data_IF_709293443636
#
_entry.id   IF_709293443636
#
_cell.length_a   1.000
_cell.length_b   1.000
_cell.length_c   1.000
_cell.angle_alpha   90.00
_cell.angle_beta   90.00
_cell.angle_gamma   90.00
#
_symmetry.space_group_name_H-M   'P 1'
#
loop_
_entity.id
_entity.type
_entity.pdbx_description
1 polymer ?
#
# COMPACT_ATOMS: atom_id res chain seq x y z
N UNK A 1 -37.70 48.59 4.74
CA UNK A 1 -36.87 48.16 6.00
C UNK A 1 -37.61 49.20 6.79
N UNK A 2 -37.51 49.19 8.57
CA UNK A 2 -38.15 50.40 9.12
C UNK A 2 -36.51 51.16 9.36
N UNK A 3 -36.57 52.38 9.89
CA UNK A 3 -35.43 53.08 10.65
C UNK A 3 -34.86 52.91 11.90
N UNK A 4 -35.49 51.84 12.58
CA UNK A 4 -35.33 51.20 13.46
C UNK A 4 -34.15 50.12 13.25
N UNK A 5 -34.54 49.16 12.23
CA UNK A 5 -34.01 47.98 11.92
C UNK A 5 -32.66 48.36 11.02
N UNK A 6 -32.83 49.76 10.28
CA UNK A 6 -31.08 50.14 9.97
C UNK A 6 -29.93 50.41 10.99
N UNK A 7 -30.79 51.25 12.01
CA UNK A 7 -30.22 51.37 13.31
C UNK A 7 -29.33 50.17 14.18
N UNK A 8 -29.70 49.36 13.84
CA UNK A 8 -29.95 47.72 14.24
C UNK A 8 -28.84 47.23 13.87
N UNK A 9 -28.53 47.51 12.56
CA UNK A 9 -28.17 46.75 11.80
C UNK A 9 -26.82 47.73 11.81
N UNK A 10 -26.38 49.14 11.95
CA UNK A 10 -25.55 49.42 12.20
C UNK A 10 -24.56 49.17 13.29
N UNK A 11 -25.45 49.48 14.26
CA UNK A 11 -25.16 49.44 15.98
C UNK A 11 -24.80 47.75 16.17
N UNK A 12 -25.32 46.71 15.41
CA UNK A 12 -24.77 45.02 15.70
C UNK A 12 -23.42 45.32 14.40
N UNK A 13 -23.52 45.76 13.52
CA UNK A 13 -22.07 45.80 12.45
C UNK A 13 -20.93 46.81 13.44
N UNK A 14 -20.67 47.92 14.02
CA UNK A 14 -19.87 48.45 14.84
C UNK A 14 -19.19 48.03 16.03
N UNK A 15 -20.99 46.98 16.75
CA UNK A 15 -20.30 46.28 18.07
C UNK A 15 -19.50 45.18 17.82
N UNK A 16 -19.98 44.19 16.85
CA UNK A 16 -19.19 42.88 16.53
C UNK A 16 -18.20 43.05 15.76
N UNK A 17 -18.05 44.31 14.77
CA UNK A 17 -16.51 44.62 14.45
C UNK A 17 -15.69 45.18 14.96
N UNK A 18 -16.03 45.77 16.48
CA UNK A 18 -14.73 46.82 17.09
C UNK A 18 -14.85 46.17 18.86
N UNK A 19 -16.04 44.82 19.39
CA UNK A 19 -15.58 44.57 20.45
C UNK A 19 -15.53 43.21 20.38
N UNK A 20 -15.93 42.47 19.81
CA UNK A 20 -16.16 41.08 19.94
C UNK A 20 -14.75 40.42 19.70
N UNK A 21 -14.44 39.37 20.55
CA UNK A 21 -12.99 38.97 20.28
C UNK A 21 -12.59 38.75 18.94
N UNK A 22 -11.58 38.51 18.22
CA UNK A 22 -11.15 38.13 17.50
C UNK A 22 -11.33 36.36 16.55
N UNK A 23 -11.19 35.97 18.34
CA UNK A 23 -11.12 34.23 18.25
C UNK A 23 -12.66 33.64 17.83
N UNK A 24 -13.50 34.39 17.70
CA UNK A 24 -14.97 34.43 17.10
C UNK A 24 -14.97 34.32 15.55
N UNK A 25 -14.68 33.05 15.16
CA UNK A 25 -14.30 32.37 13.80
C UNK A 25 -16.00 32.56 12.90
N UNK A 26 -16.60 31.83 13.87
CA UNK A 26 -18.24 31.25 13.20
C UNK A 26 -18.81 32.48 13.63
N UNK A 27 -19.43 32.82 15.33
CA UNK A 27 -19.93 33.91 16.17
C UNK A 27 -19.92 35.09 15.58
N UNK A 28 -19.76 35.91 14.35
CA UNK A 28 -19.12 37.06 13.79
C UNK A 28 -20.50 37.68 13.36
N UNK A 29 -20.29 38.84 12.90
CA UNK A 29 -21.13 39.58 11.72
C UNK A 29 -21.29 39.12 10.69
N UNK A 30 -20.36 38.11 9.83
CA UNK A 30 -20.91 37.44 8.93
C UNK A 30 -21.64 36.07 9.32
N UNK A 31 -21.89 36.03 10.17
CA UNK A 31 -22.38 34.89 10.75
C UNK A 31 -24.88 35.92 11.17
N UNK A 32 -24.24 36.77 12.05
CA UNK A 32 -25.18 38.15 11.75
C UNK A 32 -26.28 38.15 10.53
N UNK A 33 -25.47 38.61 9.59
CA UNK A 33 -25.84 39.31 8.01
C UNK A 33 -26.82 37.59 7.25
N UNK A 34 -26.01 36.68 7.72
CA UNK A 34 -26.76 35.45 7.43
C UNK A 34 -27.94 35.03 7.95
N UNK A 35 -28.09 35.05 9.10
CA UNK A 35 -29.03 34.66 9.56
C UNK A 35 -30.03 36.10 9.32
N UNK A 36 -30.02 37.33 9.43
CA UNK A 36 -30.73 37.98 8.65
C UNK A 36 -31.49 38.40 7.63
N UNK A 37 -30.19 37.84 6.49
CA UNK A 37 -31.02 37.18 5.12
C UNK A 37 -31.96 35.98 5.13
N UNK A 38 -31.23 34.58 5.92
CA UNK A 38 -32.61 33.64 5.93
C UNK A 38 -33.65 34.70 6.97
N UNK A 39 -33.76 35.07 7.70
CA UNK A 39 -35.05 35.61 8.42
C UNK A 39 -35.60 36.17 7.06
N UNK A 40 -35.41 37.20 6.32
CA UNK A 40 -36.20 37.23 5.44
C UNK A 40 -36.77 36.89 4.62
N UNK A 41 -35.60 35.78 4.01
CA UNK A 41 -36.34 34.61 3.63
C UNK A 41 -37.74 33.83 3.89
N UNK A 42 -37.86 33.28 4.95
CA UNK A 42 -38.76 32.99 5.49
C UNK A 42 -39.68 34.20 6.00
N UNK A 43 -39.60 35.41 6.49
CA UNK A 43 -40.63 36.42 6.45
C UNK A 43 -41.24 36.58 4.95
N UNK A 44 -40.53 36.59 3.69
CA UNK A 44 -41.35 37.33 2.80
C UNK A 44 -42.11 35.83 2.14
N UNK A 45 -42.21 34.68 2.55
CA UNK A 45 -42.77 33.24 2.42
C UNK A 45 -44.28 33.63 3.50
N UNK A 46 -44.32 33.82 4.39
CA UNK A 46 -45.21 33.80 5.51
C UNK A 46 -46.28 34.92 5.87
N UNK A 47 -45.21 36.16 5.34
CA UNK A 47 -46.33 37.30 4.75
C UNK A 47 -47.36 38.02 6.07
N UNK A 48 -45.87 37.92 7.63
CA UNK A 48 -46.29 38.56 8.61
C UNK A 48 -47.09 40.56 8.50
N UNK A 49 -47.16 40.52 9.23
CA UNK A 49 -47.17 42.29 9.43
C UNK A 49 -46.30 42.92 9.73
N UNK A 50 -46.57 44.20 9.61
CA UNK A 50 -44.84 45.05 9.37
C UNK A 50 -44.33 45.18 10.59
N UNK A 51 -45.16 45.15 11.55
CA UNK A 51 -44.86 45.27 13.33
C UNK A 51 -43.95 43.75 13.64
N UNK A 52 -44.32 42.67 13.74
CA UNK A 52 -43.72 41.57 14.03
C UNK A 52 -42.64 41.04 12.69
N UNK A 53 -42.71 41.26 11.61
CA UNK A 53 -41.37 41.81 10.46
C UNK A 53 -40.23 42.27 11.25
N UNK A 54 -40.49 43.40 11.82
CA UNK A 54 -39.77 44.43 12.15
C UNK A 54 -38.80 43.65 14.03
N UNK A 55 -39.88 43.25 14.38
CA UNK A 55 -39.46 42.47 15.62
C UNK A 55 -38.06 41.39 15.26
N UNK A 56 -38.61 40.63 14.05
CA UNK A 56 -37.95 39.14 13.90
C UNK A 56 -36.54 39.60 13.00
N UNK A 57 -36.64 40.89 12.65
CA UNK A 57 -35.34 41.24 12.03
C UNK A 57 -34.23 42.15 13.36
N UNK A 58 -35.05 42.78 14.14
CA UNK A 58 -34.73 43.22 15.10
C UNK A 58 -33.42 42.05 15.43
N UNK A 59 -34.31 41.20 15.83
CA UNK A 59 -34.03 39.75 16.81
C UNK A 59 -32.39 39.07 16.40
N UNK A 60 -33.08 39.28 14.67
CA UNK A 60 -31.99 38.23 13.75
C UNK A 60 -30.45 39.31 13.84
N UNK A 61 -31.01 40.37 13.86
CA UNK A 61 -29.38 41.48 14.12
C UNK A 61 -29.07 41.54 15.63
N UNK A 62 -29.41 41.17 16.60
CA UNK A 62 -28.82 41.46 17.98
C UNK A 62 -29.05 40.10 18.66
N UNK A 63 -29.25 38.80 17.92
CA UNK A 63 -29.36 38.12 18.72
C UNK A 63 -27.87 37.55 19.10
N UNK A 64 -26.85 37.76 18.52
CA UNK A 64 -25.21 37.19 18.89
C UNK A 64 -24.41 38.32 19.29
N UNK A 65 -25.19 39.34 19.51
CA UNK A 65 -24.55 40.73 20.27
C UNK A 65 -23.53 40.53 21.78
N UNK A 66 -24.42 39.31 22.33
CA UNK A 66 -24.08 38.73 24.04
C UNK A 66 -22.57 38.25 23.58
N UNK A 67 -22.02 38.08 22.05
CA UNK A 67 -20.73 37.13 22.19
C UNK A 67 -19.87 38.08 22.42
N UNK A 68 -19.99 39.34 22.55
CA UNK A 68 -19.00 40.22 23.06
C UNK A 68 -18.84 40.31 24.46
N UNK A 69 -19.30 39.50 25.27
CA UNK A 69 -19.38 39.43 26.85
C UNK A 69 -18.76 37.46 26.95
N UNK A 70 -18.27 37.16 26.02
CA UNK A 70 -18.00 35.63 25.89
C UNK A 70 -19.27 35.17 25.79
N UNK A 71 -19.09 33.63 25.54
CA UNK A 71 -20.03 32.31 25.37
C UNK A 71 -21.00 32.44 26.30
N UNK A 72 -20.70 32.20 27.43
CA UNK A 72 -21.81 31.57 28.34
C UNK A 72 -22.81 32.54 28.69
N UNK A 73 -24.48 32.04 28.18
CA UNK A 73 -25.50 33.11 28.86
C UNK A 73 -25.21 33.92 27.86
N UNK A 74 -24.94 34.07 26.12
CA UNK A 74 -24.99 35.01 25.58
C UNK A 74 -26.11 35.28 25.10
N UNK A 75 -27.09 34.73 24.57
CA UNK A 75 -28.33 35.13 24.72
C UNK A 75 -29.10 36.21 25.51
N UNK A 76 -28.94 36.26 26.86
CA UNK A 76 -29.13 36.89 28.10
C UNK A 76 -28.57 38.01 28.17
N UNK A 77 -27.14 37.92 27.79
CA UNK A 77 -26.09 38.84 27.86
C UNK A 77 -26.38 40.28 26.21
N UNK A 78 -26.62 39.56 25.34
CA UNK A 78 -27.73 39.93 23.97
C UNK A 78 -28.95 40.42 24.01
N UNK A 79 -29.43 39.74 25.32
CA UNK A 79 -30.86 40.28 25.35
C UNK A 79 -30.93 41.90 26.42
N UNK A 80 -29.84 41.79 26.95
CA UNK A 80 -29.23 43.29 28.34
C UNK A 80 -29.35 44.09 26.63
N UNK A 81 -27.93 44.10 25.86
CA UNK A 81 -27.69 44.76 24.64
C UNK A 81 -28.86 45.68 24.03
N UNK A 82 -29.40 44.15 23.78
CA UNK A 82 -30.50 44.68 22.85
C UNK A 82 -31.51 45.80 23.35
N UNK A 83 -32.06 45.49 24.79
CA UNK A 83 -32.98 45.85 25.59
C UNK A 83 -32.50 47.54 25.72
N UNK A 84 -31.03 47.61 25.95
CA UNK A 84 -30.51 48.73 26.13
C UNK A 84 -30.70 49.98 24.42
N UNK A 85 -29.89 49.15 23.99
CA UNK A 85 -30.10 49.63 22.49
C UNK A 85 -31.71 50.48 22.29
N UNK A 86 -32.52 49.06 22.05
CA UNK A 86 -33.59 49.54 22.00
C UNK A 86 -34.66 51.06 22.79
N UNK A 87 -34.33 50.78 23.62
CA UNK A 87 -34.66 52.46 25.14
C UNK A 87 -34.04 53.29 24.75
N UNK A 88 -32.72 53.20 24.09
CA UNK A 88 -31.95 54.57 23.97
C UNK A 88 -32.82 55.30 22.70
N UNK A 89 -33.50 54.00 21.76
CA UNK A 89 -34.01 54.76 20.69
C UNK A 89 -35.82 54.72 20.40
N UNK A 90 -36.09 55.35 22.05
CA UNK A 90 -37.64 55.25 22.26
C UNK A 90 -38.36 53.98 21.46
N UNK A 91 -37.65 52.88 21.60
CA UNK A 91 -38.56 51.65 21.22
C UNK A 91 -39.89 51.19 22.33
N UNK A 92 -40.97 50.44 22.12
CA UNK A 92 -42.16 50.33 23.53
C UNK A 92 -41.52 49.02 23.89
N UNK A 93 -41.88 49.65 25.23
CA UNK A 93 -41.09 48.10 26.08
C UNK A 93 -41.70 47.09 26.22
N UNK A 94 -43.21 46.76 25.75
CA UNK A 94 -43.60 45.58 25.23
C UNK A 94 -43.31 44.76 24.23
N UNK A 95 -42.56 45.67 23.21
CA UNK A 95 -42.41 45.07 22.06
C UNK A 95 -40.82 44.81 22.07
N UNK A 96 -39.79 45.24 22.64
CA UNK A 96 -38.63 44.98 23.50
C UNK A 96 -38.45 43.64 24.30
N UNK A 97 -39.70 43.17 25.15
CA UNK A 97 -39.67 42.14 25.66
C UNK A 97 -40.02 40.75 24.61
N UNK A 98 -40.75 41.49 23.80
CA UNK A 98 -41.09 40.13 22.93
C UNK A 98 -39.87 39.84 21.80
N UNK A 99 -38.90 40.90 21.35
CA UNK A 99 -37.41 41.14 20.62
C UNK A 99 -36.53 40.05 21.81
N UNK A 100 -36.44 40.20 22.91
CA UNK A 100 -36.01 39.29 24.07
C UNK A 100 -36.29 38.04 24.42
N UNK A 101 -37.25 37.81 24.27
CA UNK A 101 -37.99 36.57 23.80
C UNK A 101 -37.48 35.55 22.93
N UNK A 102 -37.61 36.16 21.71
CA UNK A 102 -36.96 35.63 20.71
C UNK A 102 -35.52 35.44 20.68
N UNK A 103 -34.56 36.39 21.05
CA UNK A 103 -33.06 36.22 21.57
C UNK A 103 -33.29 34.90 22.33
N UNK A 104 -33.56 34.88 23.28
CA UNK A 104 -33.72 33.96 24.76
C UNK A 104 -34.03 32.87 23.60
N UNK A 105 -34.76 32.31 22.41
CA UNK A 105 -35.20 31.34 22.22
C UNK A 105 -34.36 30.62 21.06
N UNK A 106 -32.82 31.57 20.88
CA UNK A 106 -31.60 30.48 19.79
C UNK A 106 -31.37 30.00 20.76
N UNK A 107 -31.68 29.59 22.17
CA UNK A 107 -30.50 29.39 23.25
C UNK A 107 -30.55 27.77 22.16
N UNK A 108 -29.31 26.69 22.35
CA UNK A 108 -29.18 25.62 21.49
C UNK A 108 -30.59 24.24 21.26
N UNK A 109 -30.72 25.05 22.89
CA UNK A 109 -31.81 23.77 23.07
C UNK A 109 -33.50 23.59 23.79
N UNK A 110 -33.49 25.16 23.08
CA UNK A 110 -34.93 25.72 22.98
C UNK A 110 -35.98 25.06 22.16
N UNK A 111 -36.92 24.79 22.58
CA UNK A 111 -37.82 24.11 21.57
C UNK A 111 -39.33 25.68 21.13
N UNK A 112 -39.11 25.99 20.07
CA UNK A 112 -40.24 27.01 19.66
C UNK A 112 -41.19 27.09 19.76
N UNK A 113 -41.85 27.88 20.57
CA UNK A 113 -43.60 27.33 20.82
C UNK A 113 -44.26 28.39 20.19
N UNK A 114 -43.71 28.79 19.13
CA UNK A 114 -45.32 30.30 18.13
C UNK A 114 -43.74 30.01 16.86
N UNK A 115 -44.87 30.41 15.66
CA UNK A 115 -44.29 30.69 14.10
C UNK A 115 -42.63 31.42 14.29
N UNK A 116 -42.81 32.78 15.09
CA UNK A 116 -41.70 33.40 15.17
C UNK A 116 -40.51 32.85 16.24
N UNK A 117 -40.29 31.90 16.79
CA UNK A 117 -39.52 31.25 17.50
C UNK A 117 -39.24 30.36 16.13
N UNK A 118 -39.97 29.71 15.33
CA UNK A 118 -39.35 28.82 14.51
C UNK A 118 -38.41 29.03 13.36
N UNK A 119 -39.33 30.58 12.75
CA UNK A 119 -38.38 31.09 11.96
C UNK A 119 -36.88 31.64 12.75
N UNK A 120 -36.22 32.37 13.68
CA UNK A 120 -35.54 32.45 14.44
C UNK A 120 -34.44 31.26 14.12
N UNK A 121 -35.02 30.45 14.62
CA UNK A 121 -34.41 28.95 14.96
C UNK A 121 -33.93 28.53 13.69
N UNK A 122 -34.98 28.46 12.64
CA UNK A 122 -34.64 28.05 11.35
C UNK A 122 -33.73 29.14 11.13
N UNK A 123 -33.42 30.27 11.06
CA UNK A 123 -32.34 31.34 10.34
C UNK A 123 -31.27 30.78 10.83
N UNK A 124 -31.02 30.68 11.87
CA UNK A 124 -29.80 30.63 12.75
C UNK A 124 -29.25 29.33 12.32
N UNK A 125 -29.50 28.53 12.20
CA UNK A 125 -29.51 27.07 11.65
C UNK A 125 -29.09 27.10 10.22
N UNK A 126 -29.78 28.14 9.16
CA UNK A 126 -30.02 28.11 7.69
C UNK A 126 -28.78 27.94 7.20
N UNK A 127 -27.43 27.57 7.70
CA UNK A 127 -26.19 26.73 6.93
C UNK A 127 -25.97 25.70 6.98
N UNK A 128 -27.21 24.79 7.53
CA UNK A 128 -26.69 23.72 7.23
C UNK A 128 -27.42 23.27 5.53
N UNK A 129 -28.52 23.65 5.43
CA UNK A 129 -28.71 23.55 4.17
C UNK A 129 -27.68 23.96 2.96
N UNK A 130 -26.79 24.51 3.51
CA UNK A 130 -26.00 25.63 2.49
C UNK A 130 -25.14 24.76 2.09
N UNK A 131 -24.42 24.98 0.63
CA UNK A 131 -23.00 24.51 0.24
C UNK A 131 -21.63 24.99 0.99
N UNK A 132 -21.83 26.12 1.36
CA UNK A 132 -20.86 26.42 2.95
C UNK A 132 -21.04 26.34 3.63
N UNK A 133 -21.55 25.01 4.08
CA UNK A 133 -21.56 24.29 5.18
C UNK A 133 -20.67 23.70 6.01
N UNK A 134 -19.45 23.15 5.03
CA UNK A 134 -18.43 22.71 5.28
C UNK A 134 -17.28 23.66 5.66
N UNK A 135 -17.18 25.32 5.21
CA UNK A 135 -16.54 26.07 5.71
C UNK A 135 -16.86 26.83 6.69
N UNK A 136 -18.15 26.92 6.51
CA UNK A 136 -19.13 27.96 8.21
C UNK A 136 -18.36 26.31 9.23
N UNK A 137 -18.84 25.00 9.17
CA UNK A 137 -18.84 24.21 10.61
C UNK A 137 -17.50 24.10 11.04
N UNK A 138 -16.32 24.61 9.95
CA UNK A 138 -14.70 24.17 10.43
C UNK A 138 -14.49 25.90 11.34
N UNK A 139 -14.92 26.89 10.49
CA UNK A 139 -14.82 27.89 11.36
C UNK A 139 -15.62 28.03 12.69
N UNK A 140 -16.52 27.18 13.06
CA UNK A 140 -17.25 26.68 14.58
C UNK A 140 -15.97 25.66 15.29
N UNK A 141 -15.59 24.99 14.50
CA UNK A 141 -14.20 23.88 14.92
C UNK A 141 -13.24 24.80 15.65
N UNK A 142 -12.92 25.88 14.51
CA UNK A 142 -11.56 26.41 15.11
C UNK A 142 -12.06 27.25 15.81
N UNK A 143 -12.95 27.98 16.22
CA UNK A 143 -13.55 29.51 17.07
C UNK A 143 -13.23 27.95 18.46
N UNK A 144 -14.11 27.07 18.53
CA UNK A 144 -13.89 26.46 19.46
C UNK A 144 -12.92 25.64 20.36
N UNK A 145 -11.54 25.67 19.36
CA UNK A 145 -9.95 25.71 19.43
C UNK A 145 -9.59 27.01 20.43
N UNK A 146 -9.53 28.02 19.45
CA UNK A 146 -9.30 29.18 19.62
C UNK A 146 -9.75 30.20 21.16
N UNK A 147 -11.12 29.33 21.29
CA UNK A 147 -11.49 29.79 22.54
C UNK A 147 -10.91 28.56 24.15
N UNK A 148 -10.44 27.61 23.89
CA UNK A 148 -10.03 26.73 24.86
C UNK A 148 -11.06 25.72 25.19
N UNK A 149 -12.19 25.21 24.49
CA UNK A 149 -13.53 24.83 24.37
C UNK A 149 -13.35 23.41 24.38
N UNK A 150 -12.90 23.13 23.42
CA UNK A 150 -12.94 21.95 22.67
C UNK A 150 -11.96 21.90 21.43
N UNK A 151 -10.81 20.84 21.08
CA UNK A 151 -10.30 20.30 19.91
C UNK A 151 -10.11 19.15 19.50
N UNK A 152 -11.23 19.12 18.98
CA UNK A 152 -11.76 18.13 17.82
C UNK A 152 -10.69 17.94 16.81
N UNK A 153 -10.46 16.75 15.98
CA UNK A 153 -9.79 16.44 15.41
C UNK A 153 -11.13 16.56 14.40
N UNK A 154 -10.75 16.42 12.98
CA UNK A 154 -11.32 16.07 11.51
C UNK A 154 -12.23 15.03 11.73
N UNK A 155 -11.90 13.68 12.21
CA UNK A 155 -12.55 12.61 12.40
C UNK A 155 -13.95 12.86 13.32
N UNK A 156 -13.22 13.57 14.76
CA UNK A 156 -14.43 13.66 15.84
C UNK A 156 -15.14 14.94 15.40
N UNK A 157 -14.92 15.88 14.72
CA UNK A 157 -15.68 17.06 14.22
C UNK A 157 -17.04 16.02 13.77
N UNK A 158 -16.51 15.80 12.02
CA UNK A 158 -17.33 15.57 11.47
C UNK A 158 -18.11 14.34 11.73
N UNK A 159 -18.17 13.31 13.15
CA UNK A 159 -18.66 12.46 14.12
C UNK A 159 -19.87 13.26 14.91
N UNK A 160 -19.21 14.58 15.16
CA UNK A 160 -20.16 15.43 16.06
C UNK A 160 -21.02 15.80 15.10
N UNK A 161 -21.00 16.54 13.97
CA UNK A 161 -21.79 16.51 12.71
C UNK A 161 -22.83 15.63 12.11
N UNK A 162 -22.26 14.58 12.17
CA UNK A 162 -23.30 13.70 11.95
C UNK A 162 -24.08 13.12 12.95
N UNK A 163 -23.88 13.77 14.22
CA UNK A 163 -24.64 13.26 15.23
C UNK A 163 -25.77 14.75 15.50
N UNK A 164 -25.23 15.93 15.13
CA UNK A 164 -26.08 17.13 14.59
C UNK A 164 -27.20 16.86 14.10
N UNK A 165 -26.74 16.23 12.92
CA UNK A 165 -27.76 15.74 11.74
C UNK A 165 -29.12 15.25 12.18
N UNK A 166 -28.56 13.97 12.74
CA UNK A 166 -29.41 12.44 12.72
C UNK A 166 -30.12 13.06 14.15
N UNK A 167 -29.63 13.18 15.09
CA UNK A 167 -30.30 13.03 16.30
C UNK A 167 -30.51 14.47 17.03
N UNK A 168 -30.16 15.53 16.57
CA UNK A 168 -30.04 17.40 17.53
C UNK A 168 -30.95 17.87 16.56
N UNK A 169 -30.38 18.85 15.66
CA UNK A 169 -31.28 19.13 14.71
C UNK A 169 -32.08 18.81 13.75
N UNK A 170 -33.61 19.40 13.53
CA UNK A 170 -34.91 19.30 12.81
C UNK A 170 -34.86 21.32 12.29
N UNK A 171 -35.56 21.70 10.96
CA UNK A 171 -36.34 22.17 10.71
C UNK A 171 -37.14 22.40 11.27
N UNK A 172 -38.07 24.01 11.59
CA UNK A 172 -39.42 23.83 12.55
C UNK A 172 -40.20 24.11 11.16
N UNK A 173 -39.77 25.17 11.12
CA UNK A 173 -40.93 26.30 9.89
C UNK A 173 -41.29 25.02 8.21
N UNK A 174 -42.27 24.81 8.03
CA UNK A 174 -42.74 24.05 6.50
C UNK A 174 -41.82 24.47 5.78
N UNK A 175 -41.76 25.74 5.39
CA UNK A 175 -40.59 26.50 4.33
C UNK A 175 -39.57 25.97 4.34
N UNK A 176 -38.62 25.96 5.55
CA UNK A 176 -37.27 25.19 5.67
C UNK A 176 -37.10 23.63 5.92
N UNK A 177 -38.46 22.89 6.15
CA UNK A 177 -38.70 21.45 5.53
C UNK A 177 -38.99 21.38 4.19
N UNK A 178 -39.42 22.14 3.42
CA UNK A 178 -39.43 22.59 1.77
C UNK A 178 -38.46 22.30 1.32
N UNK A 179 -37.65 23.33 1.33
CA UNK A 179 -36.53 24.22 0.72
C UNK A 179 -35.46 23.56 1.05
N UNK A 180 -35.10 23.32 2.34
CA UNK A 180 -33.74 23.43 3.37
C UNK A 180 -33.32 21.99 3.41
N UNK A 181 -34.26 21.20 3.99
CA UNK A 181 -34.64 19.59 4.42
C UNK A 181 -33.34 19.06 3.54
N UNK A 182 -33.57 19.09 1.74
CA UNK A 182 -32.85 18.57 0.98
C UNK A 182 -31.24 19.33 1.36
N UNK A 183 -31.01 20.06 1.11
CA UNK A 183 -29.50 20.50 1.43
C UNK A 183 -29.01 19.94 2.68
N UNK A 184 -29.80 20.23 3.90
CA UNK A 184 -29.15 19.44 4.90
C UNK A 184 -29.02 17.82 4.87
N UNK A 185 -29.51 16.86 3.83
CA UNK A 185 -29.49 16.11 3.61
C UNK A 185 -28.26 15.50 2.49
N UNK A 186 -28.28 16.19 2.06
CA UNK A 186 -26.88 16.39 0.87
C UNK A 186 -25.79 16.44 1.81
N UNK A 187 -25.74 17.36 2.77
CA UNK A 187 -24.33 17.43 3.33
C UNK A 187 -24.05 16.32 4.28
N UNK A 188 -25.63 15.98 4.81
CA UNK A 188 -25.39 14.75 5.56
C UNK A 188 -24.91 13.30 4.84
N UNK A 189 -24.98 13.30 3.82
CA UNK A 189 -24.80 12.01 2.66
C UNK A 189 -23.03 12.20 2.80
N UNK A 190 -22.65 13.52 2.50
CA UNK A 190 -21.64 13.37 2.27
C UNK A 190 -20.51 13.42 3.35
N UNK A 191 -21.10 14.03 4.44
CA UNK A 191 -19.90 13.23 5.76
C UNK A 191 -20.47 11.65 5.82
N UNK A 192 -21.34 11.10 5.93
CA UNK A 192 -21.48 9.66 6.35
C UNK A 192 -20.37 8.84 4.96
N UNK A 193 -20.48 9.30 3.68
CA UNK A 193 -19.69 8.98 2.51
C UNK A 193 -18.10 9.04 2.54
N UNK A 194 -17.13 9.96 3.60
CA UNK A 194 -16.26 10.48 3.58
C UNK A 194 -15.87 9.70 5.08
N UNK A 195 -16.68 9.42 5.73
CA UNK A 195 -16.17 8.44 6.71
C UNK A 195 -16.12 6.89 6.58
N UNK A 196 -16.86 6.42 5.47
CA UNK A 196 -16.97 5.26 4.70
C UNK A 196 -15.37 5.24 4.15
N UNK A 197 -15.17 6.37 3.83
CA UNK A 197 -13.40 6.30 2.72
C UNK A 197 -13.08 5.93 3.28
N UNK A 198 -12.54 6.91 4.46
CA UNK A 198 -11.81 6.73 5.65
C UNK A 198 -11.38 5.38 6.10
N UNK A 199 -12.38 5.06 6.61
CA UNK A 199 -12.77 3.70 7.25
C UNK A 199 -11.80 2.41 6.20
N UNK A 200 -12.70 2.86 4.71
CA UNK A 200 -12.04 1.69 3.78
C UNK A 200 -10.79 1.98 3.88
N UNK A 201 -10.10 3.07 3.41
CA UNK A 201 -8.33 3.58 3.42
C UNK A 201 -7.91 2.74 4.68
N UNK A 202 -8.04 3.01 5.78
CA UNK A 202 -7.21 2.07 7.18
C UNK A 202 -7.58 0.62 6.98
N UNK A 203 -8.66 0.39 6.40
CA UNK A 203 -8.80 -1.39 6.45
C UNK A 203 -7.76 -1.93 5.87
N UNK A 204 -7.72 -1.19 4.25
CA UNK A 204 -6.77 -1.39 3.65
C UNK A 204 -5.05 -1.36 3.79
N UNK A 205 -5.19 -0.30 4.20
CA UNK A 205 -3.88 -0.45 5.01
C UNK A 205 -3.39 -1.23 5.97
N UNK A 206 -4.43 -1.72 6.82
CA UNK A 206 -3.99 -2.49 8.53
C UNK A 206 -3.84 -4.17 7.39
N UNK A 207 -4.34 -4.15 6.28
CA UNK A 207 -4.21 -5.55 5.31
C UNK A 207 -3.05 -5.57 4.96
N UNK A 208 -2.33 -4.53 4.00
CA UNK A 208 -1.11 -4.25 3.89
C UNK A 208 0.25 -4.21 4.09
N UNK A 209 -0.44 -4.11 5.87
CA UNK A 209 0.62 -4.36 6.95
C UNK A 209 0.82 -5.29 7.89
N UNK A 210 -0.22 -6.11 8.01
CA UNK A 210 -0.28 -7.47 8.22
C UNK A 210 -0.07 -8.59 6.79
N UNK A 211 -0.24 -8.20 5.40
CA UNK A 211 0.70 -9.36 4.58
C UNK A 211 2.32 -9.27 4.24
N UNK A 212 3.04 -7.56 4.89
CA UNK A 212 4.25 -6.70 5.06
C UNK A 212 4.86 -7.91 6.10
N UNK A 213 4.38 -8.03 7.38
CA UNK A 213 4.73 -9.10 8.35
C UNK A 213 4.85 -10.24 7.59
N UNK A 214 3.94 -10.84 7.33
CA UNK A 214 3.80 -12.55 7.08
C UNK A 214 5.17 -12.30 5.96
N UNK A 215 5.74 -11.53 4.79
CA UNK A 215 6.92 -11.48 4.28
C UNK A 215 8.16 -12.08 4.19
N UNK A 216 8.81 -12.95 5.42
CA UNK A 216 9.65 -13.70 5.32
C UNK A 216 9.75 -14.27 4.09
N UNK A 217 8.36 -15.13 3.82
CA UNK A 217 8.11 -16.40 2.88
C UNK A 217 8.39 -15.70 1.04
N UNK A 218 8.62 -14.52 0.60
CA UNK A 218 9.25 -14.37 -0.41
C UNK A 218 10.38 -14.11 -0.95
N UNK A 219 11.10 -13.34 0.23
CA UNK A 219 12.63 -13.60 0.31
C UNK A 219 13.14 -14.60 0.49
N UNK A 220 12.51 -15.68 1.22
CA UNK A 220 13.03 -17.16 1.53
C UNK A 220 12.96 -18.11 0.45
N UNK A 221 11.58 -17.50 -0.13
CA UNK A 221 11.81 -18.20 -1.83
C UNK A 221 12.30 -18.23 -2.89
N UNK A 222 12.58 -16.53 -2.74
CA UNK A 222 13.56 -15.80 -4.06
C UNK A 222 14.80 -16.44 -4.16
N UNK A 223 15.68 -16.64 -2.27
CA UNK A 223 16.90 -17.75 -2.01
C UNK A 223 16.86 -18.82 -2.85
N UNK A 224 15.91 -19.93 -2.43
CA UNK A 224 15.76 -20.63 -3.18
C UNK A 224 15.70 -20.85 -4.66
N UNK A 225 14.74 -20.07 -5.00
CA UNK A 225 14.58 -19.88 -6.38
C UNK A 225 16.15 -19.37 -7.48
N UNK A 226 16.73 -18.72 -6.50
CA UNK A 226 17.85 -18.19 -7.24
C UNK A 226 19.22 -18.80 -6.93
N UNK A 227 19.20 -19.47 -5.94
CA UNK A 227 20.43 -20.75 -5.59
C UNK A 227 20.01 -22.16 -6.19
N UNK A 228 18.69 -22.72 -6.90
CA UNK A 228 18.52 -23.44 -7.42
C UNK A 228 18.61 -23.38 -9.02
N UNK A 229 18.41 -21.62 -9.86
CA UNK A 229 19.01 -21.42 -10.53
C UNK A 229 20.27 -21.59 -11.00
N UNK A 230 20.90 -21.02 -10.25
CA UNK A 230 22.81 -21.33 -10.10
C UNK A 230 23.34 -22.87 -10.17
N UNK A 231 22.99 -23.34 -9.17
CA UNK A 231 23.26 -25.16 -9.20
C UNK A 231 22.95 -25.50 -10.47
N UNK A 232 21.27 -25.32 -11.19
CA UNK A 232 21.52 -26.00 -12.44
C UNK A 232 22.32 -24.95 -13.99
N UNK A 233 22.48 -23.84 -13.85
CA UNK A 233 23.60 -23.14 -14.64
C UNK A 233 24.82 -23.73 -14.60
N UNK A 234 25.23 -23.85 -13.51
CA UNK A 234 26.84 -24.48 -12.72
C UNK A 234 26.88 -26.22 -13.42
N UNK A 235 25.32 -26.92 -13.51
CA UNK A 235 25.85 -28.49 -14.06
C UNK A 235 25.77 -28.13 -15.26
N UNK A 236 25.01 -26.94 -16.31
CA UNK A 236 24.85 -27.06 -17.80
C UNK A 236 26.30 -26.49 -18.24
N UNK A 237 27.07 -25.44 -17.37
CA UNK A 237 28.41 -25.27 -17.88
C UNK A 237 29.12 -26.53 -17.32
N UNK A 238 29.48 -27.28 -16.72
CA UNK A 238 30.42 -28.50 -16.38
C UNK A 238 29.63 -29.54 -17.67
N UNK A 239 28.84 -29.85 -17.97
CA UNK A 239 28.02 -30.47 -18.76
C UNK A 239 28.76 -30.16 -20.29
N UNK A 240 28.78 -28.56 -20.74
CA UNK A 240 29.09 -27.84 -21.61
C UNK A 240 30.56 -28.06 -21.89
N UNK A 241 31.41 -28.03 -20.36
CA UNK A 241 32.75 -28.12 -20.40
C UNK A 241 33.48 -29.48 -20.84
N UNK A 242 32.80 -30.74 -20.72
CA UNK A 242 32.58 -31.95 -21.12
C UNK A 242 32.49 -31.96 -22.51
N UNK A 243 31.48 -31.98 -22.72
CA UNK A 243 31.04 -31.67 -24.54
C UNK A 243 32.06 -31.16 -25.36
N UNK A 244 32.71 -30.03 -25.05
CA UNK A 244 33.86 -29.13 -25.74
C UNK A 244 35.19 -30.20 -25.85
N UNK A 245 35.56 -30.62 -24.67
CA UNK A 245 36.51 -31.61 -24.15
C UNK A 245 36.30 -33.21 -25.23
N UNK A 246 35.01 -33.25 -24.95
CA UNK A 246 34.72 -34.60 -26.38
C UNK A 246 35.45 -34.26 -28.03
N UNK A 247 34.49 -32.97 -28.20
CA UNK A 247 34.95 -32.26 -29.31
C UNK A 247 36.36 -32.70 -30.11
N UNK A 248 37.21 -31.68 -28.87
CA UNK A 248 39.05 -31.58 -29.16
C UNK A 248 39.09 -32.79 -28.95
N UNK A 249 39.58 -33.77 -28.21
CA UNK A 249 39.91 -35.19 -28.21
C UNK A 249 39.00 -35.76 -29.81
N UNK A 250 37.59 -35.69 -30.08
CA UNK A 250 37.68 -36.62 -31.62
C UNK A 250 38.23 -35.80 -32.70
N UNK A 251 38.63 -34.52 -32.66
CA UNK A 251 38.97 -34.28 -33.77
C UNK A 251 40.52 -34.41 -33.70
N UNK A 252 41.31 -34.34 -32.47
CA UNK A 252 42.81 -34.56 -32.49
C UNK A 252 42.92 -36.11 -33.09
N UNK A 253 41.83 -37.35 -32.38
CA UNK A 253 42.43 -38.66 -33.06
C UNK A 253 41.70 -39.03 -34.86
N UNK A 254 41.00 -38.02 -35.10
CA UNK A 254 40.42 -37.95 -36.91
C UNK A 254 41.68 -37.44 -37.03
N UNK A 255 42.00 -36.55 -37.04
CA UNK A 255 43.58 -36.33 -37.65
C UNK A 255 44.97 -37.10 -37.47
N UNK A 256 44.46 -37.60 -36.31
CA UNK A 256 46.38 -38.67 -35.93
C UNK A 256 45.51 -39.32 -36.90
N UNK A 257 44.56 -39.76 -37.08
CA UNK A 257 44.10 -41.32 -38.22
C UNK A 257 44.18 -40.88 -39.75
N UNK A 258 43.80 -39.79 -39.80
CA UNK A 258 44.29 -39.06 -41.25
C UNK A 258 45.43 -39.16 -41.65
N UNK A 259 46.04 -38.57 -40.78
CA UNK A 259 47.75 -37.83 -41.81
C UNK A 259 48.71 -38.73 -40.79
N UNK A 260 48.51 -39.63 -39.46
CA UNK A 260 49.48 -39.68 -38.69
C UNK A 260 49.92 -41.36 -39.39
N UNK A 261 49.03 -41.94 -38.64
CA UNK A 261 48.86 -43.28 -38.75
C UNK A 261 49.02 -43.94 -40.11
N UNK A 262 48.51 -43.68 -40.98
CA UNK A 262 48.85 -44.04 -43.14
C UNK A 262 50.41 -43.86 -42.81
N UNK A 263 51.33 -43.03 -42.51
CA UNK A 263 52.61 -42.49 -42.63
C UNK A 263 53.29 -44.08 -41.36
N UNK A 264 52.76 -44.76 -40.68
CA UNK A 264 53.56 -45.33 -39.81
C UNK A 264 53.99 -46.98 -40.34
N UNK A 265 53.01 -46.79 -41.35
CA UNK A 265 53.46 -47.94 -42.41
C UNK A 265 55.02 -48.51 -43.05
N UNK A 266 55.44 -47.06 -43.27
CA UNK A 266 56.43 -47.01 -43.72
C UNK A 266 57.95 -47.04 -42.87
N UNK A 267 59.43 -48.04 -42.62
CA UNK A 267 59.84 -48.28 -41.57
C UNK A 267 60.73 -46.95 -41.34
N UNK A 268 61.00 -45.65 -42.20
CA UNK A 268 61.67 -44.36 -42.28
C UNK A 268 60.46 -43.74 -41.03
N UNK A 269 59.85 -44.10 -40.45
CA UNK A 269 58.89 -43.30 -39.87
C UNK A 269 58.06 -43.76 -38.50
N UNK A 270 59.38 -44.50 -38.09
CA UNK A 270 58.77 -45.46 -37.03
C UNK A 270 58.76 -44.60 -35.81
N UNK A 271 59.76 -43.65 -35.90
CA UNK A 271 60.22 -43.00 -34.42
C UNK A 271 58.76 -42.07 -33.88
N UNK A 272 57.90 -42.31 -34.88
CA UNK A 272 56.58 -41.50 -35.05
C UNK A 272 55.67 -41.95 -34.17
N UNK A 273 55.94 -43.13 -33.67
CA UNK A 273 55.01 -43.94 -33.22
C UNK A 273 54.68 -43.96 -31.61
N UNK A 274 55.78 -43.76 -30.92
CA UNK A 274 55.77 -44.05 -29.47
C UNK A 274 55.15 -42.33 -29.24
N UNK A 275 55.55 -41.63 -30.03
CA UNK A 275 54.82 -40.10 -29.51
C UNK A 275 52.89 -40.20 -29.85
N UNK A 276 52.60 -40.79 -31.14
CA UNK A 276 51.16 -41.20 -31.34
C UNK A 276 50.45 -41.63 -30.79
N UNK A 277 51.42 -42.69 -30.35
CA UNK A 277 50.48 -43.67 -29.50
C UNK A 277 50.22 -43.31 -27.91
N UNK A 278 51.72 -41.99 -27.88
CA UNK A 278 51.15 -41.24 -26.27
C UNK A 278 49.48 -40.32 -26.64
N UNK A 279 49.57 -39.55 -27.96
CA UNK A 279 48.83 -38.84 -28.08
C UNK A 279 47.24 -39.32 -28.35
N UNK A 280 47.19 -40.23 -28.79
CA UNK A 280 45.85 -41.26 -28.47
C UNK A 280 45.94 -41.80 -27.49
N UNK A 281 46.55 -42.24 -26.43
CA UNK A 281 46.41 -43.13 -24.88
C UNK A 281 45.42 -41.71 -24.03
N UNK A 282 46.27 -40.73 -24.74
CA UNK A 282 45.90 -39.38 -23.19
C UNK A 282 44.47 -38.74 -23.87
N UNK A 283 44.23 -39.08 -25.10
CA UNK A 283 43.11 -38.19 -25.81
C UNK A 283 41.88 -39.48 -25.12
N UNK A 284 42.06 -40.50 -25.35
CA UNK A 284 41.04 -41.36 -24.93
C UNK A 284 40.81 -41.79 -23.72
N UNK A 285 41.88 -41.79 -23.04
CA UNK A 285 41.56 -41.61 -21.46
C UNK A 285 40.72 -40.06 -21.17
N UNK A 286 40.92 -38.97 -21.80
CA UNK A 286 40.60 -37.56 -21.47
C UNK A 286 39.17 -37.60 -22.07
N UNK A 287 38.88 -38.27 -23.25
CA UNK A 287 37.33 -38.44 -24.18
C UNK A 287 36.58 -39.77 -22.70
N UNK A 288 36.50 -40.72 -22.43
CA UNK A 288 35.96 -41.75 -21.38
C UNK A 288 35.55 -40.88 -20.10
N UNK A 289 36.93 -40.13 -19.61
CA UNK A 289 36.24 -39.44 -18.32
C UNK A 289 35.03 -37.96 -18.56
N UNK A 290 35.89 -37.46 -19.70
CA UNK A 290 34.35 -36.66 -19.97
C UNK A 290 32.78 -37.12 -20.65
N UNK A 291 32.95 -38.49 -21.20
CA UNK A 291 31.57 -39.41 -21.24
C UNK A 291 30.90 -39.35 -19.65
N UNK A 292 32.29 -39.70 -18.73
CA UNK A 292 31.88 -39.96 -17.48
C UNK A 292 31.23 -38.73 -16.37
N UNK A 293 31.76 -37.53 -17.00
CA UNK A 293 31.04 -36.53 -16.52
C UNK A 293 29.60 -36.35 -16.45
N UNK A 294 29.61 -36.20 -17.87
CA UNK A 294 27.97 -36.18 -18.56
C UNK A 294 27.16 -37.24 -18.28
N UNK A 295 27.60 -38.59 -17.79
CA UNK A 295 26.67 -39.58 -17.11
C UNK A 295 25.31 -39.02 -16.14
N UNK A 296 24.26 -39.21 -16.15
CA UNK A 296 23.42 -38.88 -15.15
C UNK A 296 23.57 -39.99 -14.37
N UNK A 297 23.67 -39.60 -12.74
CA UNK A 297 23.52 -40.88 -11.43
C UNK A 297 22.11 -41.59 -11.53
N UNK A 298 21.92 -42.60 -11.20
CA UNK A 298 20.68 -43.55 -10.91
C UNK A 298 20.23 -43.64 -9.69
N UNK A 299 19.23 -43.38 -9.26
CA UNK A 299 18.79 -43.21 -7.70
C UNK A 299 17.70 -44.61 -7.63
N UNK A 300 17.25 -44.79 -6.31
CA UNK A 300 16.35 -45.81 -5.84
C UNK A 300 14.83 -45.86 -6.75
N UNK A 301 14.67 -44.64 -6.73
CA UNK A 301 13.04 -44.46 -7.11
C UNK A 301 12.08 -44.61 -6.37
N UNK A 302 11.73 -44.63 -5.42
CA UNK A 302 11.06 -44.77 -3.63
C UNK A 302 10.73 -44.46 -3.22
N UNK A 303 9.67 -44.47 -2.19
CA UNK A 303 10.27 -43.64 -0.63
C UNK A 303 9.19 -44.60 0.19
N UNK A 304 9.01 -44.60 1.71
CA UNK A 304 7.81 -45.37 2.21
C UNK A 304 6.84 -44.13 2.69
N UNK A 305 5.78 -44.34 3.40
CA UNK A 305 5.06 -43.57 3.76
C UNK A 305 5.77 -43.37 5.52
N UNK A 306 5.94 -44.11 6.02
CA UNK A 306 6.86 -43.42 7.08
C UNK A 306 8.25 -42.60 7.37
N UNK A 307 8.94 -42.54 6.00
CA UNK A 307 9.51 -41.60 5.34
C UNK A 307 9.25 -40.32 5.14
N UNK A 308 7.96 -40.14 5.05
CA UNK A 308 7.31 -38.98 4.82
C UNK A 308 6.56 -38.58 5.85
N UNK A 309 6.30 -39.55 7.04
CA UNK A 309 5.99 -38.89 8.16
C UNK A 309 6.45 -38.25 8.82
N UNK A 310 8.03 -38.83 8.83
CA UNK A 310 9.19 -38.64 9.97
C UNK A 310 9.95 -37.75 8.45
N UNK A 311 9.68 -36.31 7.84
CA UNK A 311 10.14 -35.93 7.00
C UNK A 311 11.28 -36.32 6.75
N UNK A 312 12.11 -37.28 6.28
CA UNK A 312 13.59 -37.95 6.02
C UNK A 312 13.52 -38.00 4.40
N UNK A 313 12.66 -38.04 3.82
CA UNK A 313 12.64 -37.94 2.16
C UNK A 313 12.66 -37.26 1.60
N UNK A 314 13.36 -36.10 0.41
CA UNK A 314 13.23 -35.26 -0.44
C UNK A 314 12.27 -35.19 -1.84
N UNK A 315 10.99 -35.27 -1.14
CA UNK A 315 10.04 -35.24 -2.33
C UNK A 315 9.57 -34.31 -3.64
N UNK A 316 10.99 -33.31 -3.67
CA UNK A 316 11.11 -32.33 -4.77
C UNK A 316 11.92 -32.92 -5.66
N UNK A 317 12.53 -34.13 -5.78
CA UNK A 317 13.52 -34.48 -6.17
C UNK A 317 13.29 -35.78 -7.06
N UNK A 318 12.91 -35.73 -8.21
CA UNK A 318 12.39 -36.78 -9.02
C UNK A 318 13.45 -37.79 -8.98
N UNK A 319 14.36 -37.94 -8.72
CA UNK A 319 15.05 -39.39 -8.53
C UNK A 319 15.00 -40.07 -7.31
N UNK A 320 13.60 -39.47 -6.28
CA UNK A 320 13.75 -40.57 -5.05
C UNK A 320 11.59 -40.77 -5.48
N UNK A 321 10.95 -40.42 -6.78
CA UNK A 321 9.93 -40.49 -6.91
C UNK A 321 9.15 -41.18 -8.68
N UNK A 322 10.25 -41.28 -9.11
CA UNK A 322 10.02 -41.48 -10.41
C UNK A 322 9.29 -43.34 -10.70
N UNK A 323 9.58 -43.91 -9.27
CA UNK A 323 9.21 -45.40 -9.36
C UNK A 323 7.77 -45.28 -8.58
N UNK A 324 7.10 -44.34 -8.26
CA UNK A 324 6.03 -44.27 -7.23
C UNK A 324 4.66 -44.19 -7.86
N UNK A 325 3.60 -44.84 -7.08
CA UNK A 325 2.32 -44.51 -7.91
C UNK A 325 1.99 -42.74 -7.55
N UNK A 326 0.92 -42.74 -8.90
CA UNK A 326 0.52 -41.48 -8.59
C UNK A 326 -0.36 -40.90 -7.35
N UNK A 327 -1.32 -41.77 -6.77
CA UNK A 327 -2.26 -41.98 -5.57
C UNK A 327 -0.94 -41.71 -4.41
N UNK A 328 0.24 -42.44 -4.20
CA UNK A 328 0.95 -42.71 -3.12
C UNK A 328 1.45 -40.89 -2.98
N UNK A 329 2.17 -40.51 -4.37
CA UNK A 329 2.76 -39.15 -4.23
C UNK A 329 2.03 -37.94 -4.39
N UNK A 330 0.44 -38.22 -4.32
CA UNK A 330 -0.44 -37.09 -4.51
C UNK A 330 -0.09 -36.69 -2.82
N UNK A 331 -0.79 -37.73 -1.83
CA UNK A 331 -0.82 -37.67 -0.88
C UNK A 331 0.41 -37.15 0.00
N UNK A 332 1.75 -37.65 -0.11
CA UNK A 332 2.64 -37.23 0.11
C UNK A 332 3.23 -35.77 -0.16
N UNK A 333 2.90 -35.07 -1.14
CA UNK A 333 2.70 -33.64 -1.72
C UNK A 333 1.84 -33.25 -0.72
N UNK A 334 1.15 -33.25 -0.47
CA UNK A 334 -0.39 -32.70 0.17
C UNK A 334 -0.09 -32.80 1.49
N UNK A 335 0.51 -33.82 1.87
CA UNK A 335 1.23 -33.69 3.73
C UNK A 335 2.52 -32.54 3.63
N UNK A 336 3.04 -32.90 2.74
CA UNK A 336 4.16 -31.42 2.78
C UNK A 336 3.69 -30.03 2.62
N UNK A 337 2.54 -30.00 1.83
CA UNK A 337 1.91 -28.12 1.34
C UNK A 337 1.92 -28.06 2.66
N UNK A 338 0.88 -28.71 3.77
CA UNK A 338 0.48 -28.62 4.88
C UNK A 338 1.47 -27.73 6.00
N UNK A 339 2.50 -27.82 5.78
CA UNK A 339 3.60 -27.37 6.88
C UNK A 339 4.82 -27.21 6.26
N UNK A 340 4.57 -25.30 6.32
CA UNK A 340 5.40 -25.00 6.10
C UNK A 340 7.42 -25.03 5.81
N UNK A 341 7.65 -25.53 7.11
CA UNK A 341 8.66 -25.82 7.88
C UNK A 341 9.53 -26.92 6.83
N UNK A 342 8.20 -28.13 6.68
CA UNK A 342 8.90 -29.19 5.60
C UNK A 342 8.90 -29.14 4.51
N UNK A 343 8.39 -27.97 3.68
CA UNK A 343 8.43 -27.71 2.72
C UNK A 343 10.17 -26.93 2.30
N UNK A 344 10.50 -26.15 3.24
CA UNK A 344 11.87 -25.44 3.66
C UNK A 344 12.57 -26.74 3.61
N UNK A 345 12.37 -27.63 4.68
CA UNK A 345 13.54 -28.92 4.76
C UNK A 345 13.64 -29.52 3.72
N UNK A 346 12.87 -29.94 2.84
CA UNK A 346 12.63 -30.53 1.81
C UNK A 346 13.25 -29.64 0.81
N UNK A 347 12.85 -28.54 0.40
CA UNK A 347 14.17 -27.42 -0.65
C UNK A 347 15.10 -27.38 -0.49
N UNK A 348 15.53 -27.22 1.27
CA UNK A 348 17.22 -27.53 1.65
C UNK A 348 17.60 -28.86 1.52
N UNK A 349 17.32 -29.96 1.70
CA UNK A 349 17.80 -31.13 1.11
C UNK A 349 18.22 -31.22 -0.07
N UNK A 350 16.94 -31.04 -0.95
CA UNK A 350 16.98 -30.97 -2.46
C UNK A 350 18.15 -30.16 -2.86
N UNK A 351 18.99 -28.45 -2.79
CA UNK A 351 19.96 -27.74 -2.74
C UNK A 351 21.13 -28.70 -2.28
N UNK A 352 21.18 -28.99 -0.88
CA UNK A 352 22.09 -29.57 -0.52
C UNK A 352 23.03 -31.19 -1.64
N UNK A 353 21.82 -31.94 -1.96
CA UNK A 353 21.89 -33.10 -2.78
C UNK A 353 22.48 -32.72 -4.35
N UNK A 354 21.69 -31.71 -4.81
CA UNK A 354 22.23 -31.17 -6.16
C UNK A 354 23.57 -30.71 -5.53
N UNK A 355 24.30 -30.42 -4.92
CA UNK A 355 25.43 -29.56 -4.73
C UNK A 355 25.96 -30.79 -4.32
N UNK A 356 26.57 -31.61 -4.31
CA UNK A 356 27.42 -32.94 -4.00
C UNK A 356 26.57 -34.08 -5.35
N UNK A 357 26.05 -33.84 -6.13
CA UNK A 357 25.93 -34.11 -7.67
C UNK A 357 27.16 -33.22 -8.45
N UNK A 358 27.02 -32.21 -8.29
CA UNK A 358 28.05 -30.76 -8.70
C UNK A 358 29.20 -31.01 -8.27
N UNK A 359 29.54 -31.29 -7.06
CA UNK A 359 31.13 -31.13 -6.76
C UNK A 359 31.66 -32.36 -7.38
N UNK A 360 30.84 -33.83 -7.84
CA UNK A 360 31.46 -35.10 -7.98
C UNK A 360 31.95 -34.77 -9.28
N UNK A 361 30.52 -34.41 -10.17
CA UNK A 361 31.04 -33.65 -11.54
C UNK A 361 32.26 -32.62 -12.10
N UNK A 362 32.40 -31.77 -11.38
CA UNK A 362 33.59 -30.96 -11.20
C UNK A 362 34.81 -31.70 -10.91
N UNK A 363 34.81 -32.31 -9.96
CA UNK A 363 35.87 -33.61 -9.75
C UNK A 363 36.21 -34.26 -10.91
N UNK A 364 35.71 -34.80 -11.29
CA UNK A 364 35.70 -35.54 -12.73
C UNK A 364 36.10 -34.77 -13.84
N UNK A 365 35.65 -33.68 -13.99
CA UNK A 365 36.23 -32.65 -14.95
C UNK A 365 37.62 -32.18 -14.83
N UNK A 366 38.12 -31.82 -13.75
CA UNK A 366 39.80 -31.37 -13.11
C UNK A 366 40.27 -32.11 -13.48
N UNK A 367 40.11 -33.37 -12.99
CA UNK A 367 40.84 -34.72 -13.34
C UNK A 367 41.24 -34.66 -15.18
N UNK A 368 40.30 -34.43 -15.73
CA UNK A 368 39.61 -34.93 -17.14
C UNK A 368 40.83 -33.49 -17.78
N UNK A 369 40.30 -32.46 -17.38
CA UNK A 369 41.51 -31.42 -17.98
C UNK A 369 42.82 -31.54 -17.34
N UNK A 370 43.04 -32.22 -16.49
CA UNK A 370 44.24 -32.27 -16.11
C UNK A 370 45.62 -33.65 -16.99
N UNK A 371 44.38 -34.74 -17.00
CA UNK A 371 44.76 -35.29 -17.92
C UNK A 371 45.17 -35.19 -19.11
N UNK A 372 44.48 -34.50 -19.91
CA UNK A 372 44.25 -34.20 -21.39
C UNK A 372 45.62 -32.98 -21.40
N UNK A 373 45.74 -31.84 -20.69
CA UNK A 373 46.88 -30.77 -20.54
C UNK A 373 47.91 -31.63 -20.47
N UNK A 374 48.27 -32.81 -19.38
CA UNK A 374 49.57 -33.68 -19.37
C UNK A 374 50.13 -34.50 -20.69
N UNK A 375 48.54 -35.08 -21.38
CA UNK A 375 49.18 -35.50 -22.49
C UNK A 375 49.40 -34.72 -23.72
N UNK A 376 48.72 -33.66 -23.72
CA UNK A 376 49.43 -33.32 -24.51
C UNK A 376 50.46 -32.31 -24.45
N UNK A 377 51.38 -32.04 -23.69
CA UNK A 377 52.76 -31.28 -22.99
C UNK A 377 53.52 -32.71 -23.23
N UNK A 378 53.00 -34.42 -22.70
CA UNK A 378 53.92 -35.17 -23.15
C UNK A 378 53.81 -35.31 -24.39
N UNK A 379 52.90 -35.86 -25.48
CA UNK A 379 52.66 -36.09 -26.78
C UNK A 379 53.62 -34.87 -27.41
N UNK A 380 53.79 -33.70 -27.32
CA UNK A 380 54.38 -32.69 -27.60
C UNK A 380 56.02 -32.71 -27.41
N UNK A 381 56.07 -32.92 -26.25
CA UNK A 381 57.90 -33.14 -26.05
C UNK A 381 58.18 -34.32 -26.44
N UNK A 382 57.11 -35.67 -26.92
CA UNK A 382 57.67 -36.71 -27.71
C UNK A 382 57.88 -36.66 -29.02
N UNK A 383 56.88 -35.88 -29.64
CA UNK A 383 57.51 -35.34 -30.68
C UNK A 383 58.35 -34.63 -31.44
N UNK A 384 58.84 -33.46 -30.36
CA UNK A 384 60.09 -33.07 -30.51
C UNK A 384 61.14 -33.66 -30.57
N UNK A 385 61.74 -34.71 -29.47
CA UNK A 385 62.51 -35.71 -28.94
C UNK A 385 62.27 -36.09 -30.08
N UNK A 386 61.46 -37.36 -30.36
CA UNK A 386 61.74 -38.00 -31.60
C UNK A 386 62.17 -37.17 -33.22
N UNK A 387 61.67 -36.17 -33.71
CA UNK A 387 62.15 -35.38 -34.68
C UNK A 387 63.83 -34.87 -34.63
N UNK A 388 64.12 -34.41 -33.62
CA UNK A 388 65.43 -34.08 -33.25
C UNK A 388 66.61 -35.22 -32.99
N UNK A 389 66.47 -36.60 -32.57
CA UNK A 389 67.27 -37.41 -32.65
C UNK A 389 67.11 -38.56 -33.28
N UNK A 390 66.23 -38.59 -34.04
CA UNK A 390 65.09 -40.08 -34.48
C UNK A 390 65.26 -39.62 -36.22
N UNK A 391 64.40 -38.21 -36.41
CA UNK A 391 63.51 -37.91 -37.76
C UNK A 391 64.97 -37.80 -39.17
N UNK A 392 64.21 -37.70 -40.02
CA UNK A 392 64.93 -38.28 -41.47
C UNK A 392 66.01 -36.81 -41.44
N UNK A 393 65.61 -35.52 -41.54
CA UNK A 393 66.64 -34.38 -40.91
C UNK A 393 66.65 -33.85 -39.83
N UNK A 394 67.87 -33.99 -39.08
CA UNK A 394 67.95 -33.82 -37.62
C UNK A 394 68.27 -32.68 -37.75
N UNK A 395 66.75 -32.12 -37.49
CA UNK A 395 66.35 -30.34 -37.01
C UNK A 395 67.78 -29.93 -35.76
N UNK A 396 68.54 -29.09 -36.89
CA UNK A 396 69.60 -28.17 -35.24
C UNK A 396 68.43 -26.78 -35.20
N UNK A 397 67.86 -27.06 -34.26
CA UNK A 397 67.75 -26.08 -33.54
C UNK A 397 68.68 -25.81 -32.07
#
# INVERSE_FOLDING_TARGET
MSEIVEKAEHFASELLKNELDPRFLYHNLRHTQRVVKSTKELLNFYGFDKDEEEKLLLTAWLHDTGYVHGRESHEKAGCKIATDFLKENDYPTTDIDKVCSLIMATERHHEPQNLSEQIIRDADSSHFAKKSYWETTDFLRMELKELGVADYSPKEWRDINIKMFRNEHVFYTDYARENWEEGKERNLKQLVKEKKTEKDIAKKEALKAKYKQESPDRSVQTLYRVTLKNHLKLSDIADTKANILLSVNAIIISLVLANLLTKLDNPSNTYLIYPTFILILFSVASMILSVLATRPNVTTGKFTKEDVEQKRVNLLFFGNFHKMDLAEYEWALQELVKDKDYVYSSLTKDLYYLGLVLNKKYKILRITYNIFMLGMIVSVLAFGIAFRFFGPDRLTF
#
